data_IF_523485385144
#
_entry.id   IF_523485385144
#
_cell.length_a   1.000
_cell.length_b   1.000
_cell.length_c   1.000
_cell.angle_alpha   90.00
_cell.angle_beta   90.00
_cell.angle_gamma   90.00
#
_symmetry.space_group_name_H-M   'P 1'
#
loop_
_entity.id
_entity.type
_entity.pdbx_description
1 polymer ?
#
# COMPACT_ATOMS: atom_id res chain seq x y z
N UNK A 1 1.30 8.22 38.64
CA UNK A 1 1.44 8.05 36.98
C UNK A 1 2.73 7.47 36.34
N UNK A 2 1.92 6.35 35.96
CA UNK A 2 3.22 5.69 34.51
C UNK A 2 3.49 7.21 33.22
N UNK A 3 4.85 7.55 33.61
CA UNK A 3 5.60 8.12 32.65
C UNK A 3 5.20 7.01 31.34
N UNK A 4 4.23 7.84 30.14
CA UNK A 4 4.25 7.18 28.70
C UNK A 4 6.14 7.25 28.11
N UNK A 5 6.10 5.97 28.13
CA UNK A 5 7.50 5.41 27.37
C UNK A 5 7.25 6.50 26.30
N UNK A 6 8.64 6.29 25.56
CA UNK A 6 9.18 7.04 24.38
C UNK A 6 8.55 7.01 23.14
N UNK A 7 8.03 5.40 22.95
CA UNK A 7 7.45 5.02 21.82
C UNK A 7 6.22 4.75 21.82
N UNK A 8 5.16 5.20 22.97
CA UNK A 8 3.33 5.79 23.08
C UNK A 8 3.76 7.00 22.75
N UNK A 9 4.73 8.08 22.71
CA UNK A 9 4.64 9.32 22.41
C UNK A 9 5.00 9.66 21.11
N UNK A 10 5.71 8.32 20.47
CA UNK A 10 5.63 8.20 18.71
C UNK A 10 4.28 8.10 18.34
N UNK A 11 4.04 6.94 19.04
CA UNK A 11 2.48 6.57 18.32
C UNK A 11 1.63 7.39 18.25
N UNK A 12 1.35 8.30 19.39
CA UNK A 12 0.19 9.27 19.66
C UNK A 12 0.65 9.91 18.74
N UNK A 13 1.50 11.03 18.70
CA UNK A 13 2.17 11.45 17.29
C UNK A 13 1.81 11.01 16.28
N UNK A 14 2.21 9.92 15.56
CA UNK A 14 1.14 9.28 14.71
C UNK A 14 0.23 9.54 14.73
N UNK A 15 -0.60 9.06 14.94
CA UNK A 15 -2.05 8.70 15.41
C UNK A 15 -2.85 10.23 14.94
N UNK A 16 -2.60 11.21 15.59
CA UNK A 16 -2.82 12.30 15.54
C UNK A 16 -2.31 13.55 14.37
N UNK A 17 -0.68 12.72 13.73
CA UNK A 17 -0.81 13.52 12.30
C UNK A 17 -0.72 12.93 11.17
N UNK A 18 -1.20 11.33 11.21
CA UNK A 18 -0.53 11.18 9.56
C UNK A 18 -1.54 9.69 9.55
N UNK A 19 -2.73 9.64 10.42
CA UNK A 19 -4.12 8.77 9.65
C UNK A 19 -4.62 8.83 8.84
N UNK A 20 -4.19 9.92 8.51
CA UNK A 20 -5.28 10.42 7.41
C UNK A 20 -4.72 9.89 6.10
N UNK A 21 -3.38 9.76 6.07
CA UNK A 21 -2.24 9.74 5.20
C UNK A 21 -2.29 7.44 4.98
N UNK A 22 -1.77 7.08 6.20
CA UNK A 22 -1.78 5.92 6.42
C UNK A 22 -3.30 5.27 5.79
N UNK A 23 -4.56 6.07 6.37
CA UNK A 23 -5.85 5.56 5.44
C UNK A 23 -6.14 5.78 3.75
N UNK A 24 -5.50 6.60 3.60
CA UNK A 24 -4.83 7.02 1.81
C UNK A 24 -4.24 5.94 1.29
N UNK A 25 -3.58 5.58 1.48
CA UNK A 25 -2.39 4.25 1.12
C UNK A 25 -2.96 3.37 1.26
N UNK A 26 -3.62 2.92 2.78
CA UNK A 26 -4.44 1.79 2.33
C UNK A 26 -5.92 1.66 1.46
N UNK A 27 -6.39 2.60 1.49
CA UNK A 27 -7.06 2.50 0.59
C UNK A 27 -6.73 2.65 -1.16
N UNK A 28 -5.34 2.81 -1.85
CA UNK A 28 -4.91 2.67 -2.40
C UNK A 28 -4.67 1.48 -2.63
N UNK A 29 -4.49 0.35 -1.84
CA UNK A 29 -4.25 -1.03 -1.63
C UNK A 29 -5.76 -1.63 -1.69
N UNK A 30 -6.37 -1.44 -1.15
CA UNK A 30 -7.83 -1.93 -0.64
C UNK A 30 -8.95 -1.54 -1.88
N UNK A 31 -9.00 -0.52 -2.60
CA UNK A 31 -9.87 0.40 -2.78
C UNK A 31 -11.52 0.24 -2.52
N UNK A 32 -11.45 -0.31 -1.13
CA UNK A 32 -12.17 -0.02 -0.26
C UNK A 32 -12.22 0.50 1.50
N UNK A 33 -12.86 1.87 1.07
CA UNK A 33 -12.47 2.83 2.51
C UNK A 33 -12.85 2.15 3.83
N UNK A 34 -13.54 0.86 4.17
CA UNK A 34 -13.96 0.61 5.42
C UNK A 34 -12.42 -0.71 5.63
N UNK A 35 -12.43 -1.32 4.48
CA UNK A 35 -11.02 -2.09 4.64
C UNK A 35 -9.98 -1.54 4.66
N UNK A 36 -9.77 -0.26 4.13
CA UNK A 36 -8.79 0.62 4.67
C UNK A 36 -8.46 1.47 6.10
N UNK A 37 -9.62 1.51 6.36
CA UNK A 37 -9.92 2.06 7.88
C UNK A 37 -9.33 0.66 9.15
N UNK A 38 -9.83 -0.27 8.77
CA UNK A 38 -9.64 -1.59 9.60
C UNK A 38 -8.49 -1.89 9.11
N UNK A 39 -7.74 -2.36 8.25
CA UNK A 39 -6.66 -2.20 7.91
C UNK A 39 -4.98 -1.39 8.92
N UNK A 40 -5.76 0.03 8.64
CA UNK A 40 -4.77 0.66 9.36
C UNK A 40 -5.06 0.71 10.70
N UNK A 41 -5.93 0.46 11.13
CA UNK A 41 -6.50 0.08 12.76
C UNK A 41 -5.67 -1.41 13.25
N UNK A 42 -5.70 -1.94 12.42
CA UNK A 42 -5.41 -3.59 12.92
C UNK A 42 -3.85 -3.12 12.98
N UNK A 43 -2.93 -2.42 12.05
CA UNK A 43 -1.37 -2.15 12.03
C UNK A 43 -1.29 -1.12 13.35
N UNK A 44 -2.40 -0.46 13.75
CA UNK A 44 -2.00 0.47 14.85
C UNK A 44 -2.09 -0.11 16.52
N UNK A 45 -2.61 -0.90 16.44
CA UNK A 45 -3.02 -2.00 17.18
C UNK A 45 -1.85 -3.06 17.63
N UNK A 46 -1.12 -3.94 16.46
CA UNK A 46 0.00 -4.32 16.29
C UNK A 46 1.16 -3.53 16.87
N UNK A 47 1.57 -2.02 16.52
CA UNK A 47 2.18 -1.22 16.51
C UNK A 47 1.72 -0.74 17.98
N UNK A 48 0.68 -0.85 18.91
CA UNK A 48 0.76 -0.45 20.01
C UNK A 48 1.37 -1.99 21.19
N UNK A 49 0.91 -3.18 20.72
CA UNK A 49 0.65 -4.46 21.59
C UNK A 49 2.21 -4.86 21.35
N UNK A 50 3.31 -3.79 20.81
CA UNK A 50 5.07 -4.40 20.82
C UNK A 50 5.69 -3.54 22.03
N UNK A 51 6.27 -4.22 22.99
CA UNK A 51 6.80 -4.38 24.15
C UNK A 51 8.22 -3.11 24.07
N UNK A 52 8.36 -3.38 22.91
CA UNK A 52 9.51 -2.33 22.27
C UNK A 52 9.28 -1.76 20.97
N UNK A 53 8.78 -0.56 21.65
CA UNK A 53 8.18 0.10 20.52
C UNK A 53 9.10 0.68 19.46
N UNK A 54 8.57 1.37 17.92
CA UNK A 54 9.58 2.65 17.65
C UNK A 54 10.05 3.44 18.71
N UNK A 55 11.43 3.97 18.15
CA UNK A 55 11.56 4.70 19.10
C UNK A 55 11.43 6.37 18.80
N UNK A 56 10.98 6.65 17.65
CA UNK A 56 10.45 8.12 17.21
C UNK A 56 9.14 7.79 16.01
N UNK A 57 8.59 9.09 15.62
CA UNK A 57 7.35 8.77 14.71
C UNK A 57 7.48 8.17 13.38
N UNK A 58 8.93 8.43 12.32
CA UNK A 58 9.05 8.14 11.57
C UNK A 58 9.30 6.69 11.55
N UNK A 59 10.12 5.73 11.90
CA UNK A 59 9.87 4.76 12.49
C UNK A 59 9.12 3.36 13.04
N UNK A 60 8.02 4.39 13.90
CA UNK A 60 6.36 3.85 14.07
C UNK A 60 5.54 4.34 12.78
N UNK A 61 5.76 5.06 11.64
CA UNK A 61 5.42 4.89 10.84
C UNK A 61 5.25 3.68 9.21
N UNK A 62 6.82 3.84 9.51
CA UNK A 62 7.54 2.66 8.63
C UNK A 62 6.74 1.41 8.77
N UNK A 63 6.88 1.06 10.18
CA UNK A 63 6.39 -0.13 11.17
C UNK A 63 4.76 0.26 10.51
N UNK A 64 3.96 1.00 10.69
CA UNK A 64 2.48 0.83 10.42
C UNK A 64 2.37 0.72 9.22
N UNK A 65 2.96 1.14 8.26
CA UNK A 65 3.39 1.09 6.63
C UNK A 65 2.96 -0.06 6.34
N UNK A 66 4.18 -0.81 6.97
CA UNK A 66 4.30 -1.84 6.49
C UNK A 66 3.71 -3.47 7.07
N UNK A 67 3.47 -3.55 8.12
CA UNK A 67 1.88 -3.94 8.77
C UNK A 67 0.52 -3.73 7.97
N UNK A 68 0.30 -2.67 7.44
CA UNK A 68 -0.91 -3.06 6.46
C UNK A 68 -0.83 -3.39 5.03
N UNK A 69 0.76 -3.43 4.54
CA UNK A 69 0.25 -3.94 3.00
C UNK A 69 0.97 -5.21 3.36
N UNK A 70 1.40 -6.09 4.75
CA UNK A 70 1.62 -7.32 5.44
C UNK A 70 0.08 -8.22 5.01
N UNK A 71 -0.61 -7.15 5.88
CA UNK A 71 -2.03 -7.90 6.37
C UNK A 71 -2.69 -7.72 4.77
N UNK A 72 -2.83 -6.48 3.96
CA UNK A 72 -3.31 -6.79 3.03
C UNK A 72 -3.46 -8.19 1.86
N UNK A 73 -1.80 -7.92 1.72
CA UNK A 73 -1.23 -9.69 0.81
C UNK A 73 -1.30 -10.81 1.32
N UNK A 74 -1.71 -11.00 2.77
CA UNK A 74 -1.64 -11.93 3.34
C UNK A 74 -3.46 -12.56 3.61
N UNK A 75 -4.11 -10.94 3.66
CA UNK A 75 -5.76 -11.36 3.32
C UNK A 75 -5.74 -11.84 2.27
N UNK A 76 -5.49 -11.37 0.88
CA UNK A 76 -5.35 -11.80 -0.30
C UNK A 76 -5.00 -13.15 -0.45
N UNK A 77 -4.02 -13.93 -0.29
CA UNK A 77 -3.78 -15.18 -0.04
C UNK A 77 -4.78 -15.82 0.26
N UNK A 78 -4.93 -15.44 1.60
CA UNK A 78 -6.09 -16.35 2.75
C UNK A 78 -7.48 -16.24 1.81
N UNK A 79 -8.09 -15.01 1.09
CA UNK A 79 -9.34 -15.20 0.37
C UNK A 79 -9.38 -16.11 -0.78
N UNK A 80 -7.77 -16.04 -1.56
CA UNK A 80 -7.68 -17.38 -2.54
C UNK A 80 -8.04 -18.47 -2.64
N UNK A 81 -6.96 -19.29 -1.06
CA UNK A 81 -7.23 -20.57 -0.53
C UNK A 81 -8.33 -20.85 -0.07
N UNK A 82 -9.00 -20.15 0.52
CA UNK A 82 -10.61 -20.06 0.44
C UNK A 82 -11.33 -19.97 -0.77
N UNK A 83 -11.25 -19.33 -1.43
CA UNK A 83 -11.97 -20.05 -2.65
C UNK A 83 -11.72 -21.16 -3.48
N UNK A 84 -10.23 -21.44 -3.50
CA UNK A 84 -9.97 -22.55 -4.16
C UNK A 84 -10.23 -23.85 -3.45
N UNK A 85 -11.04 -23.66 -1.84
CA UNK A 85 -11.61 -24.77 -1.12
C UNK A 85 -12.60 -25.05 -1.01
N UNK A 86 -13.38 -24.09 -1.80
CA UNK A 86 -14.78 -23.65 -2.19
C UNK A 86 -15.34 -24.26 -3.17
N UNK A 87 -14.66 -24.78 -4.40
CA UNK A 87 -14.32 -25.46 -5.71
C UNK A 87 -14.97 -24.51 -6.44
N UNK A 88 -14.23 -24.89 -7.45
CA UNK A 88 -14.51 -24.74 -9.37
C UNK A 88 -15.54 -23.44 -9.68
N UNK A 89 -16.12 -22.27 -9.57
CA UNK A 89 -16.45 -21.48 -10.36
C UNK A 89 -16.03 -20.26 -10.08
N UNK A 90 -15.32 -19.43 -11.10
CA UNK A 90 -15.25 -17.86 -11.20
C UNK A 90 -13.67 -17.69 -10.29
N UNK A 91 -12.96 -17.19 -11.96
CA UNK A 91 -11.85 -16.41 -11.64
C UNK A 91 -12.53 -15.13 -11.35
N UNK A 92 -11.73 -14.15 -9.89
CA UNK A 92 -12.02 -13.31 -9.47
C UNK A 92 -12.14 -11.87 -10.26
N UNK A 93 -13.38 -11.94 -11.12
CA UNK A 93 -13.91 -10.59 -11.57
C UNK A 93 -13.91 -9.78 -10.28
N UNK A 94 -12.78 -8.57 -10.51
CA UNK A 94 -11.92 -7.56 -9.31
C UNK A 94 -13.67 -6.64 -9.51
N UNK A 95 -14.60 -6.70 -8.54
CA UNK A 95 -15.67 -5.96 -8.61
C UNK A 95 -15.62 -4.66 -8.05
N UNK A 96 -16.12 -3.62 -9.13
CA UNK A 96 -15.78 -2.63 -8.79
C UNK A 96 -16.48 -2.12 -7.31
N UNK A 97 -15.71 -1.42 -6.77
CA UNK A 97 -16.15 -0.29 -5.51
C UNK A 97 -17.27 0.39 -5.97
N UNK A 98 -18.30 0.57 -5.13
CA UNK A 98 -19.72 1.05 -5.36
C UNK A 98 -19.27 2.83 -5.17
N UNK A 99 -19.53 3.23 -6.44
CA UNK A 99 -19.84 4.97 -6.03
C UNK A 99 -19.66 5.82 -5.28
N UNK A 100 -18.88 6.45 -4.94
CA UNK A 100 -19.19 7.37 -4.37
C UNK A 100 -18.66 9.11 -4.93
N UNK A 101 -19.73 9.67 -5.17
CA UNK A 101 -19.41 10.81 -5.77
C UNK A 101 -19.10 12.46 -5.08
N UNK A 102 -17.92 13.15 -5.16
CA UNK A 102 -17.87 14.53 -4.66
C UNK A 102 -16.67 15.48 -5.32
N UNK A 103 -16.77 15.94 -6.46
CA UNK A 103 -16.55 17.38 -6.54
C UNK A 103 -15.19 17.46 -7.50
N UNK A 104 -15.68 17.68 -8.85
CA UNK A 104 -14.49 18.21 -10.19
C UNK A 104 -13.22 18.15 -10.18
N UNK A 105 -12.50 17.73 -9.24
CA UNK A 105 -11.34 17.12 -9.07
C UNK A 105 -11.20 15.29 -9.28
N UNK A 106 -12.33 14.55 -9.40
CA UNK A 106 -12.53 13.41 -9.00
C UNK A 106 -12.71 12.67 -9.94
N UNK A 107 -12.83 13.14 -11.23
CA UNK A 107 -12.68 12.16 -12.45
C UNK A 107 -11.25 11.40 -12.64
N UNK A 108 -9.88 12.25 -12.32
CA UNK A 108 -8.76 11.87 -12.55
C UNK A 108 -8.11 10.51 -11.59
N UNK A 109 -9.03 11.13 -10.05
CA UNK A 109 -8.48 10.34 -8.69
C UNK A 109 -9.40 8.98 -8.86
N UNK A 110 -10.55 9.26 -9.31
CA UNK A 110 -11.36 7.71 -9.43
C UNK A 110 -10.77 6.60 -10.26
N UNK A 111 -10.59 7.51 -11.55
CA UNK A 111 -9.97 6.74 -12.36
C UNK A 111 -8.63 5.62 -12.28
N UNK A 112 -8.03 6.47 -11.91
CA UNK A 112 -6.35 5.92 -10.90
C UNK A 112 -6.92 4.94 -10.19
N UNK A 113 -8.02 5.31 -9.41
CA UNK A 113 -8.48 3.97 -8.48
C UNK A 113 -9.22 2.87 -9.18
N UNK A 114 -10.05 3.29 -9.53
CA UNK A 114 -10.81 2.31 -10.75
C UNK A 114 -9.36 1.05 -11.69
N UNK A 115 -8.08 1.95 -11.96
CA UNK A 115 -7.35 1.53 -12.82
C UNK A 115 -6.43 0.76 -11.70
N UNK A 116 -6.28 1.09 -10.87
CA UNK A 116 -6.07 0.09 -9.34
C UNK A 116 -6.02 -1.13 -9.24
N UNK A 117 -7.57 -0.86 -8.99
CA UNK A 117 -8.43 -2.61 -9.02
C UNK A 117 -7.91 -3.42 -10.23
N UNK A 118 -7.99 -3.00 -11.05
CA UNK A 118 -7.37 -3.98 -12.14
C UNK A 118 -6.12 -4.73 -12.23
N UNK A 119 -5.50 -4.35 -11.12
CA UNK A 119 -3.83 -4.81 -10.57
C UNK A 119 -4.32 -6.10 -9.81
N UNK A 120 -2.85 -7.33 -10.50
CA UNK A 120 -2.97 -8.15 -9.08
C UNK A 120 -2.55 -7.48 -7.64
N UNK A 121 -2.62 -8.16 -6.52
CA UNK A 121 -2.41 -7.32 -5.29
C UNK A 121 -1.01 -7.15 -5.55
N UNK A 122 -0.04 -8.44 -5.97
CA UNK A 122 1.32 -7.41 -5.88
C UNK A 122 2.00 -6.55 -7.32
N UNK A 123 1.49 -6.44 -8.07
CA UNK A 123 0.96 -5.17 -8.96
C UNK A 123 1.09 -4.13 -8.65
N UNK A 124 -0.31 -4.16 -7.89
CA UNK A 124 -0.56 -2.79 -6.90
C UNK A 124 0.17 -2.28 -5.89
N UNK A 125 0.40 -3.39 -4.89
CA UNK A 125 1.41 -3.37 -3.79
C UNK A 125 2.71 -2.61 -4.61
N UNK A 126 3.75 -3.02 -5.63
CA UNK A 126 4.35 -2.61 -5.96
C UNK A 126 4.39 -0.94 -6.66
N UNK A 127 3.38 -0.70 -7.23
CA UNK A 127 2.88 0.76 -8.21
C UNK A 127 2.44 2.00 -6.48
N UNK A 128 1.60 1.45 -5.59
CA UNK A 128 1.88 1.95 -4.51
C UNK A 128 3.08 2.75 -3.68
N UNK A 129 3.73 1.56 -3.75
CA UNK A 129 5.10 1.59 -2.84
C UNK A 129 6.02 2.97 -3.80
N UNK A 130 5.73 2.60 -4.93
CA UNK A 130 6.41 3.11 -5.84
C UNK A 130 6.73 4.52 -6.70
N UNK A 131 5.15 4.75 -6.42
CA UNK A 131 4.67 6.21 -7.11
C UNK A 131 3.59 6.57 -6.11
N UNK A 132 3.35 6.35 -5.03
CA UNK A 132 2.51 7.09 -3.48
C UNK A 132 3.64 7.24 -2.30
N UNK A 133 4.50 6.21 -2.30
CA UNK A 133 5.48 6.07 -1.55
C UNK A 133 6.78 6.47 -1.81
N UNK A 134 7.12 6.54 -3.19
CA UNK A 134 8.43 7.29 -3.33
C UNK A 134 9.75 5.83 -2.96
N UNK A 135 9.47 4.83 -3.07
CA UNK A 135 10.23 3.38 -2.62
C UNK A 135 10.88 3.30 -3.73
N UNK A 136 12.43 3.16 -3.76
CA UNK A 136 13.32 2.60 -5.26
C UNK A 136 13.02 0.91 -5.20
N UNK A 137 13.42 0.76 -6.64
CA UNK A 137 13.28 -1.52 -6.38
C UNK A 137 13.55 -2.05 -5.67
N UNK A 138 14.92 -1.44 -5.06
CA UNK A 138 15.65 -2.60 -3.78
C UNK A 138 15.24 -1.89 -2.37
N UNK A 139 14.25 -1.10 -2.25
CA UNK A 139 13.30 -0.51 -1.05
C UNK A 139 12.62 -2.05 -1.20
N UNK A 140 11.72 -1.45 -2.42
CA UNK A 140 10.63 -2.84 -2.70
C UNK A 140 10.49 -3.75 -2.65
N UNK A 141 11.66 -4.38 -3.28
CA UNK A 141 12.40 -5.96 -3.10
C UNK A 141 12.24 -6.46 -1.71
N UNK A 142 13.29 -5.64 -0.91
CA UNK A 142 13.81 -6.01 0.13
C UNK A 142 11.76 -5.99 1.69
N UNK A 143 11.43 -4.62 1.24
CA UNK A 143 10.07 -4.63 1.80
C UNK A 143 8.89 -6.18 1.66
N UNK A 144 9.01 -6.33 0.19
CA UNK A 144 8.21 -7.60 -0.37
C UNK A 144 8.75 -8.55 0.02
N UNK A 145 9.87 -8.84 0.18
CA UNK A 145 10.47 -10.36 0.26
C UNK A 145 10.67 -10.84 -1.30
N UNK A 146 10.83 -10.07 -2.47
CA UNK A 146 10.90 -10.29 -3.85
C UNK A 146 12.29 -10.02 -4.55
N UNK A 147 12.00 -10.75 -5.33
CA UNK A 147 13.73 -10.31 -5.83
C UNK A 147 13.64 -9.22 -7.04
N UNK A 148 14.90 -8.51 -6.97
CA UNK A 148 14.79 -7.59 -8.02
C UNK A 148 14.00 -7.27 -9.17
N UNK A 149 14.28 -8.38 -9.93
CA UNK A 149 13.35 -8.59 -11.25
C UNK A 149 12.20 -9.57 -11.07
N UNK A 150 11.67 -9.46 -9.97
CA UNK A 150 10.11 -9.96 -9.90
C UNK A 150 9.56 -8.11 -9.49
N UNK A 151 10.10 -7.71 -9.10
CA UNK A 151 9.38 -5.97 -8.87
C UNK A 151 10.12 -5.59 -10.25
N UNK A 152 10.98 -5.31 -10.80
CA UNK A 152 10.61 -4.62 -11.91
C UNK A 152 9.68 -5.29 -12.85
N UNK A 153 9.89 -7.05 -13.17
CA UNK A 153 8.21 -7.10 -13.73
C UNK A 153 6.79 -7.08 -13.59
N UNK A 154 7.04 -6.99 -12.01
CA UNK A 154 5.75 -6.29 -11.75
C UNK A 154 5.12 -4.28 -11.56
N UNK A 155 6.31 -3.82 -11.90
CA UNK A 155 5.90 -2.82 -12.04
C UNK A 155 5.75 -2.70 -13.32
N UNK A 156 6.60 -3.11 -14.35
CA UNK A 156 6.30 -3.23 -16.49
C UNK A 156 5.09 -3.77 -16.47
N UNK A 157 4.41 -4.70 -15.53
CA UNK A 157 3.13 -5.10 -16.09
C UNK A 157 2.02 -4.58 -15.28
N UNK A 158 2.33 -3.95 -14.26
CA UNK A 158 1.30 -2.70 -14.33
C UNK A 158 1.32 -1.59 -15.20
N UNK A 159 2.06 -0.99 -15.25
CA UNK A 159 1.96 0.64 -16.01
C UNK A 159 1.54 0.12 -17.18
N UNK A 160 1.82 -1.11 -17.99
CA UNK A 160 1.05 -1.17 -18.91
C UNK A 160 -0.43 -1.72 -18.92
N UNK A 161 -0.78 -2.14 -17.93
CA UNK A 161 -2.34 -2.27 -17.61
C UNK A 161 -2.60 -0.86 -17.31
N UNK A 162 -2.15 -0.05 -16.69
CA UNK A 162 -2.51 1.19 -15.90
C UNK A 162 -2.69 2.41 -17.28
N UNK A 163 -1.68 2.09 -18.70
CA UNK A 163 -1.55 2.85 -19.30
C UNK A 163 -2.53 2.67 -20.19
N UNK A 164 -3.27 1.15 -20.51
CA UNK A 164 -4.30 1.00 -21.01
C UNK A 164 -5.49 1.49 -20.85
N UNK A 165 -5.83 1.94 -19.15
CA UNK A 165 -7.07 2.55 -18.69
C UNK A 165 -7.02 4.25 -18.46
N UNK A 166 -5.43 4.70 -18.64
CA UNK A 166 -5.91 5.95 -18.07
C UNK A 166 -4.72 7.02 -19.07
N UNK A 167 -4.24 5.85 -20.17
CA UNK A 167 -3.64 6.50 -21.53
C UNK A 167 -1.97 6.98 -21.04
N UNK A 168 -1.33 7.06 -21.92
CA UNK A 168 0.46 7.19 -21.70
C UNK A 168 0.94 7.71 -19.86
N UNK A 169 1.39 7.20 -19.60
CA UNK A 169 1.60 8.07 -17.95
C UNK A 169 3.15 8.31 -18.73
N UNK A 170 3.06 9.67 -18.82
CA UNK A 170 4.42 10.36 -19.13
C UNK A 170 5.94 10.75 -18.58
N UNK A 171 5.58 10.40 -16.96
CA UNK A 171 6.31 10.27 -16.25
C UNK A 171 6.81 9.01 -15.27
N UNK A 172 6.36 8.26 -15.98
CA UNK A 172 6.76 6.85 -15.12
C UNK A 172 7.90 6.28 -16.25
N UNK A 173 9.30 7.25 -15.70
CA UNK A 173 10.59 6.85 -16.24
C UNK A 173 10.72 5.45 -15.81
N UNK A 174 10.33 4.25 -15.79
CA UNK A 174 11.10 2.71 -15.59
C UNK A 174 12.36 2.96 -15.62
N UNK A 175 13.03 3.52 -16.51
CA UNK A 175 14.22 3.57 -16.67
C UNK A 175 15.67 3.90 -15.07
N UNK A 176 14.87 4.78 -14.26
CA UNK A 176 15.02 5.33 -13.08
C UNK A 176 14.58 4.23 -11.97
N UNK A 177 14.34 2.87 -12.39
CA UNK A 177 14.16 2.08 -11.17
C UNK A 177 15.48 1.37 -10.64
N UNK A 178 16.31 1.64 -10.85
CA UNK A 178 17.76 1.20 -10.46
C UNK A 178 18.27 2.19 -9.40
N UNK A 179 17.93 3.77 -9.09
CA UNK A 179 18.36 4.18 -8.29
C UNK A 179 18.60 3.57 -7.23
N UNK A 180 20.15 3.34 -6.90
CA UNK A 180 20.40 3.25 -5.64
C UNK A 180 20.62 4.76 -5.36
N UNK A 181 19.82 5.13 -4.15
CA UNK A 181 19.21 6.44 -3.31
C UNK A 181 20.38 7.88 -3.43
N UNK A 182 20.69 8.72 -3.82
CA UNK A 182 21.47 9.73 -3.30
C UNK A 182 21.10 9.38 -1.87
N UNK A 183 22.24 9.69 -0.56
CA UNK A 183 21.92 9.26 0.31
C UNK A 183 20.84 10.47 1.16
N UNK A 184 20.21 10.07 2.52
CA UNK A 184 19.42 10.55 2.95
C UNK A 184 20.20 11.76 3.26
N UNK A 185 19.68 12.73 4.01
CA UNK A 185 18.98 14.39 4.54
C UNK A 185 17.93 14.92 3.98
N UNK A 186 16.94 14.94 4.66
CA UNK A 186 16.22 15.89 5.26
C UNK A 186 15.04 15.81 5.71
#
# INVERSE_FOLDING_TARGET
MTGMTGWEEALEDLVRTRTSALVSSAFLLTGDLAEAEDLVQDALIAAYTRRRGPDDVRSAEAYVRRTIRNTFLDGFRRRKRWATVRHLHVAPESQPPSDVATVDHVPARLDAQRALALLSPRERACVVLRFYEDMTVPQIASELSLSLGSVKRYLHDAVARLEQHLGPLADAHLDDLDDAAPGGTR
#
